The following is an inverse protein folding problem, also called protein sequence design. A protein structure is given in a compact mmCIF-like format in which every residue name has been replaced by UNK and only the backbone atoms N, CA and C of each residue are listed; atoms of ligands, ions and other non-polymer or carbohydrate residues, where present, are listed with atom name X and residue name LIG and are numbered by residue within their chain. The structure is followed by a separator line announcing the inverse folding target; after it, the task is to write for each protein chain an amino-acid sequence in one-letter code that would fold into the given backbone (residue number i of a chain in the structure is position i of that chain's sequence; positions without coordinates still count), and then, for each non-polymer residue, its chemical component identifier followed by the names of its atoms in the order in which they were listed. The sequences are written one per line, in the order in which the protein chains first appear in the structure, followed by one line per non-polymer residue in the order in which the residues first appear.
data_IF_555157346356
#
_entry.id   IF_555157346356
#
_cell.length_a   1.000
_cell.length_b   1.000
_cell.length_c   1.000
_cell.angle_alpha   90.00
_cell.angle_beta   90.00
_cell.angle_gamma   90.00
#
_symmetry.space_group_name_H-M   'P 1'
#
loop_
_entity.id
_entity.type
_entity.pdbx_description
1 polymer ?
#
# COMPACT_ATOMS: atom_id res chain seq x y z
N UNK A 1 -11.01 -21.44 -5.58
CA UNK A 1 -10.11 -19.95 -5.33
C UNK A 1 -9.13 -20.12 -4.68
N UNK A 2 -8.53 -19.39 -3.60
CA UNK A 2 -7.38 -19.61 -3.28
C UNK A 2 -7.01 -20.57 -2.59
N UNK A 3 -7.78 -21.53 -1.84
CA UNK A 3 -7.70 -22.49 -0.74
C UNK A 3 -7.28 -23.83 -1.90
N UNK A 4 -8.38 -23.88 -3.13
CA UNK A 4 -7.84 -24.65 -4.20
C UNK A 4 -6.43 -24.94 -4.94
N UNK A 5 -5.99 -23.47 -4.77
CA UNK A 5 -4.71 -22.98 -5.70
C UNK A 5 -3.43 -23.54 -4.50
N UNK A 6 -4.07 -23.21 -3.18
CA UNK A 6 -2.85 -23.46 -2.02
C UNK A 6 -2.80 -24.97 -2.02
N UNK A 7 -3.45 -25.72 -1.74
CA UNK A 7 -3.76 -27.27 -1.96
C UNK A 7 -3.04 -28.08 -2.78
N UNK A 8 -3.22 -27.33 -4.19
CA UNK A 8 -2.59 -27.97 -5.59
C UNK A 8 -1.29 -27.36 -5.57
N UNK A 9 -0.95 -26.12 -5.04
CA UNK A 9 0.33 -26.19 -4.92
C UNK A 9 1.10 -26.62 -3.89
N UNK A 10 0.64 -27.03 -2.75
CA UNK A 10 1.09 -27.98 -1.49
C UNK A 10 1.59 -29.18 -1.60
N UNK A 11 0.33 -29.75 -2.78
CA UNK A 11 0.48 -30.74 -3.14
C UNK A 11 1.31 -31.26 -3.98
N UNK A 12 1.85 -30.50 -4.88
CA UNK A 12 2.69 -30.46 -5.81
C UNK A 12 4.41 -30.04 -5.93
N UNK A 13 4.43 -28.93 -4.50
CA UNK A 13 5.70 -28.56 -4.38
C UNK A 13 6.23 -29.28 -2.91
N UNK A 14 4.76 -29.58 -2.26
CA UNK A 14 5.63 -30.27 -0.36
C UNK A 14 4.79 -28.74 0.77
N UNK A 15 5.19 -29.36 1.51
CA UNK A 15 4.53 -28.30 2.23
C UNK A 15 5.73 -27.58 2.93
N UNK A 16 7.20 -27.44 2.11
CA UNK A 16 8.13 -27.13 2.72
C UNK A 16 8.69 -25.75 1.34
N UNK A 17 7.27 -25.32 0.54
CA UNK A 17 7.00 -24.46 0.21
C UNK A 17 6.08 -23.28 0.90
N UNK A 18 5.62 -23.56 2.03
CA UNK A 18 4.96 -22.42 3.14
C UNK A 18 6.19 -21.84 3.86
N UNK A 19 7.00 -22.29 4.03
CA UNK A 19 8.40 -21.49 4.76
C UNK A 19 8.62 -20.28 3.69
N UNK A 20 9.19 -20.76 2.86
CA UNK A 20 9.52 -19.42 1.68
C UNK A 20 8.69 -18.34 1.81
N UNK A 21 7.09 -18.66 1.38
CA UNK A 21 5.95 -17.79 1.28
C UNK A 21 5.47 -17.21 2.59
N UNK A 22 6.09 -17.32 3.67
CA UNK A 22 5.78 -17.12 4.89
C UNK A 22 6.95 -15.42 4.94
N UNK A 23 8.17 -16.37 4.36
CA UNK A 23 9.61 -14.94 4.29
C UNK A 23 8.96 -13.92 3.49
N UNK A 24 8.18 -14.34 2.32
CA UNK A 24 7.69 -13.05 1.56
C UNK A 24 6.26 -12.11 2.38
N UNK A 25 5.70 -13.17 2.89
CA UNK A 25 4.99 -12.01 3.54
C UNK A 25 5.74 -10.93 4.72
N UNK A 26 6.42 -12.27 5.16
CA UNK A 26 7.23 -11.28 6.22
C UNK A 26 8.08 -10.11 5.63
N UNK A 27 8.70 -10.12 4.61
CA UNK A 27 9.39 -8.94 4.30
C UNK A 27 8.73 -7.99 3.45
N UNK A 28 7.46 -8.49 2.67
CA UNK A 28 6.68 -7.49 2.30
C UNK A 28 5.97 -6.41 3.35
N UNK A 29 5.45 -7.22 4.58
CA UNK A 29 4.92 -6.32 6.26
C UNK A 29 6.31 -5.62 6.49
N UNK A 30 7.36 -6.28 6.83
CA UNK A 30 8.36 -5.27 7.26
C UNK A 30 8.66 -4.23 5.95
N UNK A 31 8.36 -4.26 4.76
CA UNK A 31 9.17 -3.17 3.80
C UNK A 31 7.84 -2.27 3.93
N UNK A 32 6.53 -2.66 4.03
CA UNK A 32 5.37 -1.43 4.23
C UNK A 32 5.42 -1.09 5.71
N UNK A 33 6.05 -1.39 6.55
CA UNK A 33 6.26 -0.69 8.07
C UNK A 33 7.56 0.01 8.02
N UNK A 34 8.54 -0.40 7.52
CA UNK A 34 9.60 0.72 7.22
C UNK A 34 9.31 1.92 6.49
N UNK A 35 8.32 1.64 5.58
CA UNK A 35 7.94 2.90 4.81
C UNK A 35 7.47 3.81 5.25
N UNK A 36 6.10 3.22 6.13
CA UNK A 36 5.36 4.48 6.84
C UNK A 36 6.33 4.21 7.81
N UNK A 37 7.03 4.24 8.46
CA UNK A 37 7.52 4.81 9.51
C UNK A 37 8.77 5.46 9.13
N UNK A 38 9.59 5.31 8.48
CA UNK A 38 10.88 5.99 7.70
C UNK A 38 10.14 6.65 7.17
N UNK A 39 9.25 6.93 5.88
CA UNK A 39 9.45 7.66 4.69
C UNK A 39 8.31 8.52 4.87
N UNK A 40 7.02 7.80 5.41
CA UNK A 40 5.97 8.93 5.74
C UNK A 40 6.11 10.12 7.26
N UNK A 41 6.94 9.36 7.90
CA UNK A 41 7.17 10.14 9.32
C UNK A 41 7.84 11.23 8.97
N UNK A 42 9.19 10.55 7.72
CA UNK A 42 10.36 11.67 7.70
C UNK A 42 9.51 13.07 6.50
N UNK A 43 8.59 12.56 5.83
CA UNK A 43 7.97 13.46 5.37
C UNK A 43 7.11 14.12 5.84
N UNK A 44 6.24 13.94 6.92
CA UNK A 44 5.86 15.07 7.89
C UNK A 44 6.62 16.01 8.75
N UNK A 45 7.65 15.18 9.14
CA UNK A 45 8.44 16.05 9.83
C UNK A 45 9.51 17.14 9.12
N UNK A 46 9.70 16.51 8.09
CA UNK A 46 10.68 18.00 7.56
C UNK A 46 9.86 18.47 6.32
N UNK A 47 8.89 18.12 5.88
CA UNK A 47 7.93 19.26 4.90
C UNK A 47 7.16 19.65 5.07
N UNK A 48 6.03 18.80 5.92
CA UNK A 48 4.88 19.89 7.11
C UNK A 48 4.88 19.71 8.03
N UNK A 49 6.54 19.63 9.55
CA UNK A 49 6.61 19.79 10.39
C UNK A 49 5.58 19.64 11.56
N UNK A 50 5.15 18.24 10.94
CA UNK A 50 3.93 18.10 11.69
C UNK A 50 4.28 17.07 12.40
N UNK A 51 3.10 15.81 13.44
CA UNK A 51 3.24 14.81 14.78
C UNK A 51 3.16 13.77 13.90
N UNK A 52 4.19 12.86 13.22
CA UNK A 52 3.59 11.64 12.67
C UNK A 52 2.73 10.87 13.49
N UNK A 53 2.99 10.53 14.70
CA UNK A 53 2.17 9.83 15.96
C UNK A 53 0.55 10.33 16.02
N UNK A 54 0.39 11.96 16.07
CA UNK A 54 -0.92 12.72 15.91
C UNK A 54 -1.71 12.24 14.94
N UNK A 55 -0.49 11.77 13.55
CA UNK A 55 -1.23 11.57 11.87
C UNK A 55 -1.74 9.80 12.48
N UNK A 56 -0.95 8.98 12.57
CA UNK A 56 -1.09 8.12 12.54
C UNK A 56 -2.34 7.48 13.37
N UNK A 57 -2.79 8.45 14.15
CA UNK A 57 -3.59 7.72 15.35
C UNK A 57 -4.75 8.58 14.76
N UNK A 58 -5.02 9.45 13.51
CA UNK A 58 -5.78 10.20 13.24
C UNK A 58 -6.72 9.25 12.06
N UNK A 59 -5.81 8.26 11.09
CA UNK A 59 -5.99 7.88 9.91
C UNK A 59 -6.50 6.21 10.50
N UNK A 60 -6.29 6.13 11.86
CA UNK A 60 -6.52 4.20 12.08
C UNK A 60 -7.78 3.19 11.39
N UNK A 61 -9.07 4.18 11.07
CA UNK A 61 -9.79 4.01 11.13
C UNK A 61 -9.82 3.56 9.34
N UNK A 62 -9.43 4.68 8.87
CA UNK A 62 -9.07 4.37 7.21
C UNK A 62 -8.10 3.14 7.29
N UNK A 63 -6.78 3.24 8.00
CA UNK A 63 -6.26 1.71 7.72
C UNK A 63 -7.26 0.29 7.81
N UNK A 64 -8.07 0.59 9.01
CA UNK A 64 -8.63 -0.49 9.34
C UNK A 64 -9.20 -0.93 8.33
N UNK A 65 -10.38 0.49 7.62
CA UNK A 65 -10.79 -0.25 6.49
C UNK A 65 -10.06 -1.21 5.30
N UNK A 66 -9.21 -0.22 4.66
CA UNK A 66 -8.14 -0.72 3.85
C UNK A 66 -7.64 -2.11 4.24
N UNK A 67 -6.77 -2.03 5.15
CA UNK A 67 -6.68 -3.46 5.34
C UNK A 67 -7.70 -4.63 5.74
N UNK A 68 -9.11 -4.69 5.72
CA UNK A 68 -9.62 -5.71 5.87
C UNK A 68 -10.39 -5.58 4.05
N UNK A 69 -10.84 -4.31 3.93
CA UNK A 69 -11.32 -4.67 2.05
C UNK A 69 -10.43 -4.89 0.82
N UNK A 70 -9.52 -4.59 1.18
CA UNK A 70 -8.07 -4.27 0.17
C UNK A 70 -7.99 -3.28 -0.80
N UNK A 71 -8.81 -2.54 -0.95
CA UNK A 71 -9.56 -1.82 -1.55
C UNK A 71 -9.47 0.40 -1.14
N UNK A 72 -8.65 0.71 -1.85
CA UNK A 72 -8.12 2.44 -1.24
C UNK A 72 -10.07 2.71 -1.97
N UNK A 73 -10.38 2.43 -3.21
CA UNK A 73 -11.86 3.03 -3.48
C UNK A 73 -12.63 2.83 -2.57
N UNK A 74 -13.11 1.75 -1.60
CA UNK A 74 -13.59 1.49 -1.04
C UNK A 74 -13.45 2.06 -0.01
N UNK A 75 -12.40 2.42 0.14
CA UNK A 75 -11.85 3.34 1.39
C UNK A 75 -11.68 4.46 1.85
N UNK A 76 -12.35 5.24 0.23
CA UNK A 76 -12.14 6.38 0.03
C UNK A 76 -12.71 7.36 0.85
N UNK A 77 -14.16 6.88 1.25
CA UNK A 77 -15.41 7.92 2.04
C UNK A 77 -14.59 8.15 2.96
N UNK A 78 -13.62 7.20 4.08
CA UNK A 78 -13.24 7.18 5.37
C UNK A 78 -12.18 7.81 5.65
N UNK A 79 -11.33 7.31 4.10
CA UNK A 79 -10.42 8.40 4.23
C UNK A 79 -10.43 9.72 4.09
N UNK A 80 -11.53 10.41 3.47
CA UNK A 80 -11.97 11.35 3.28
C UNK A 80 -12.53 12.30 4.60
N UNK A 81 -13.43 11.63 5.54
CA UNK A 81 -13.37 11.40 6.91
C UNK A 81 -12.40 12.27 7.75
N UNK A 82 -11.24 11.19 7.21
CA UNK A 82 -10.23 10.83 8.34
C UNK A 82 -9.14 12.37 8.01
N UNK A 83 -9.38 12.73 6.83
CA UNK A 83 -8.29 13.63 6.59
C UNK A 83 -9.22 15.49 6.48
N UNK A 84 -10.54 15.07 6.44
CA UNK A 84 -11.02 16.60 7.13
C UNK A 84 -11.55 16.82 8.38
N UNK A 85 -12.04 15.48 8.79
CA UNK A 85 -12.27 15.85 10.44
C UNK A 85 -11.47 15.60 11.88
N UNK A 86 -10.06 14.92 11.44
CA UNK A 86 -9.68 14.64 12.07
C UNK A 86 -7.82 15.57 12.05
N UNK A 87 -7.85 15.80 10.88
CA UNK A 87 -6.15 15.90 10.13
C UNK A 87 -6.51 17.57 9.96
N UNK A 88 -7.79 18.05 9.91
CA UNK A 88 -7.77 19.70 8.79
C UNK A 88 -7.54 19.56 7.59
N UNK A 89 -7.61 18.81 7.00
CA UNK A 89 -7.48 19.12 5.65
C UNK A 89 -8.93 19.63 4.97
N UNK A 90 -8.96 20.73 3.81
CA UNK A 90 -9.71 21.47 3.07
C UNK A 90 -10.43 20.67 2.41
N UNK A 91 -11.69 20.60 2.28
CA UNK A 91 -12.76 19.60 1.29
C UNK A 91 -12.42 19.74 -0.03
N UNK A 92 -11.79 21.44 -0.56
CA UNK A 92 -11.12 21.84 -1.49
C UNK A 92 -10.10 21.02 -2.56
N UNK A 93 -9.36 20.10 -0.89
CA UNK A 93 -8.27 19.52 -1.65
C UNK A 93 -8.73 18.12 -1.44
N UNK A 94 -9.14 17.56 -0.29
CA UNK A 94 -9.27 16.26 -0.29
C UNK A 94 -10.31 15.83 -1.04
N UNK A 95 -11.35 16.39 -1.78
CA UNK A 95 -12.56 16.30 -2.96
C UNK A 95 -11.37 16.00 -3.91
N UNK A 96 -10.35 16.57 -4.67
CA UNK A 96 -9.26 16.41 -5.73
C UNK A 96 -8.20 15.44 -5.20
N UNK A 97 -7.76 15.31 -4.27
CA UNK A 97 -6.18 14.32 -4.06
C UNK A 97 -6.88 12.97 -3.89
N UNK A 98 -7.60 13.04 -2.88
CA UNK A 98 -7.81 11.53 -2.42
C UNK A 98 -8.31 10.49 -2.96
N UNK A 99 -9.37 10.88 -4.33
CA UNK A 99 -9.55 10.21 -5.56
C UNK A 99 -8.54 9.75 -6.69
N UNK A 100 -7.75 10.81 -6.88
CA UNK A 100 -6.70 10.94 -7.12
C UNK A 100 -5.45 9.80 -6.90
N UNK A 101 -5.35 10.20 -6.05
CA UNK A 101 -4.72 9.31 -5.13
C UNK A 101 -4.59 7.29 -5.15
N UNK A 102 -6.02 7.43 -4.52
CA UNK A 102 -6.52 6.27 -4.67
C UNK A 102 -6.31 5.36 -5.87
N UNK A 103 -5.67 5.69 -7.41
CA UNK A 103 -5.67 5.27 -8.77
C UNK A 103 -3.48 5.78 -8.89
N UNK A 104 -3.15 6.48 -8.38
CA UNK A 104 -2.09 7.08 -8.58
C UNK A 104 -1.01 6.80 -7.29
N UNK A 105 -1.26 7.13 -6.40
CA UNK A 105 -0.30 6.84 -5.22
C UNK A 105 -0.16 5.61 -4.80
N UNK A 106 0.42 4.32 -5.59
CA UNK A 106 0.47 2.77 -5.05
C UNK A 106 1.42 2.57 -4.55
N UNK A 107 2.44 3.33 -3.77
CA UNK A 107 3.65 2.94 -3.36
C UNK A 107 4.01 1.47 -2.61
N UNK A 108 2.94 0.84 -1.75
CA UNK A 108 2.80 -0.97 -1.74
C UNK A 108 2.79 -1.17 -2.16
N UNK A 109 1.89 -1.20 -3.68
CA UNK A 109 2.13 -1.91 -4.57
C UNK A 109 3.30 -1.94 -5.55
N UNK A 110 4.09 -0.83 -5.63
CA UNK A 110 5.45 -0.95 -6.25
C UNK A 110 6.24 -1.82 -4.88
N UNK A 111 5.96 -1.48 -3.64
CA UNK A 111 7.13 -2.13 -3.12
C UNK A 111 6.83 -3.49 -3.38
N UNK A 112 5.31 -4.06 -3.35
CA UNK A 112 5.31 -5.76 -3.35
C UNK A 112 5.37 -6.83 -4.26
N UNK A 113 5.63 -5.54 -5.37
CA UNK A 113 6.30 -5.83 -6.91
C UNK A 113 7.72 -6.11 -6.59
N UNK A 114 8.54 -5.10 -6.09
CA UNK A 114 9.72 -5.46 -5.65
C UNK A 114 9.88 -6.33 -5.21
N UNK A 115 9.67 -7.32 -4.14
CA UNK A 115 9.85 -7.61 -3.05
C UNK A 115 9.49 -9.16 -3.83
N UNK A 116 8.24 -8.93 -4.47
CA UNK A 116 7.40 -10.64 -5.01
C UNK A 116 8.39 -10.85 -6.68
N UNK A 117 8.70 -9.75 -7.21
CA UNK A 117 9.93 -10.17 -8.20
C UNK A 117 11.28 -11.20 -7.88
N UNK A 118 12.01 -10.03 -6.66
CA UNK A 118 13.24 -10.70 -5.83
C UNK A 118 12.55 -12.71 -5.53
N UNK A 119 11.54 -12.82 -4.64
CA UNK A 119 11.47 -14.02 -4.33
C UNK A 119 11.08 -14.67 -5.91
N UNK A 120 10.61 -14.13 -6.67
CA UNK A 120 10.35 -15.08 -7.92
C UNK A 120 11.75 -15.46 -8.55
N UNK A 121 12.83 -14.58 -8.52
CA UNK A 121 13.99 -14.66 -9.19
C UNK A 121 14.82 -16.03 -8.06
N UNK A 122 14.72 -15.55 -7.15
CA UNK A 122 15.11 -16.82 -6.15
C UNK A 122 14.22 -18.20 -6.00
N UNK A 123 13.54 -18.52 -5.90
CA UNK A 123 12.64 -19.27 -6.23
C UNK A 123 13.05 -20.31 -7.65
N UNK A 124 13.20 -19.73 -8.64
CA UNK A 124 13.43 -20.09 -9.52
C UNK A 124 15.16 -20.08 -10.01
N UNK A 125 15.78 -19.62 -9.12
CA UNK A 125 17.43 -19.88 -9.68
C UNK A 125 18.00 -18.83 -10.41
N UNK A 126 17.36 -17.94 -10.81
CA UNK A 126 17.61 -16.52 -11.83
C UNK A 126 18.29 -15.67 -10.98
N UNK A 127 19.51 -15.79 -11.52
CA UNK A 127 20.80 -14.58 -10.82
C UNK A 127 19.89 -13.05 -11.63
N UNK A 128 19.93 -12.36 -10.99
CA UNK A 128 19.84 -10.68 -11.02
C UNK A 128 21.01 -9.89 -11.46
N UNK A 129 21.32 -8.95 -12.44
CA UNK A 129 22.09 -8.04 -12.70
C UNK A 129 21.73 -6.89 -12.05
N UNK A 130 22.72 -5.44 -11.69
CA UNK A 130 22.00 -4.27 -11.22
C UNK A 130 20.87 -3.80 -12.32
N UNK A 131 20.73 -4.04 -13.65
CA UNK A 131 20.11 -3.62 -14.70
C UNK A 131 18.22 -4.47 -14.28
N UNK A 132 18.56 -5.51 -14.02
CA UNK A 132 17.46 -6.19 -13.64
C UNK A 132 16.87 -5.59 -12.39
N UNK A 133 18.15 -5.08 -11.51
CA UNK A 133 17.10 -4.83 -10.22
C UNK A 133 16.46 -3.29 -10.61
N UNK A 134 17.02 -2.56 -11.25
CA UNK A 134 16.64 -0.99 -12.02
C UNK A 134 15.50 -1.51 -12.75
N UNK A 135 15.31 -2.30 -13.61
CA UNK A 135 14.28 -2.35 -14.65
C UNK A 135 12.37 -2.59 -13.30
N UNK A 136 13.26 -3.88 -12.46
CA UNK A 136 11.60 -3.88 -11.59
C UNK A 136 11.61 -2.68 -10.89
N UNK A 137 12.17 -1.79 -10.71
CA UNK A 137 12.12 -0.83 -9.72
C UNK A 137 11.29 -0.01 -10.88
N UNK A 138 11.83 0.30 -11.59
CA UNK A 138 11.31 1.12 -12.70
C UNK A 138 9.90 0.51 -13.14
N UNK A 139 9.91 -0.43 -13.32
CA UNK A 139 8.80 -1.05 -14.08
C UNK A 139 7.59 -1.34 -12.78
N UNK A 140 7.80 -1.67 -11.78
CA UNK A 140 7.17 -1.42 -10.63
C UNK A 140 6.54 -0.57 -9.89
N UNK A 141 7.23 0.97 -10.13
CA UNK A 141 6.94 2.16 -10.10
C UNK A 141 6.16 2.74 -11.29
N UNK A 142 6.15 2.58 -12.05
CA UNK A 142 5.78 2.73 -13.09
C UNK A 142 3.68 2.38 -13.20
N UNK A 143 4.10 0.94 -12.75
CA UNK A 143 3.26 -0.15 -13.64
C UNK A 143 2.00 0.23 -12.60
N UNK A 144 2.69 0.50 -11.50
CA UNK A 144 1.60 1.17 -9.70
C UNK A 144 0.62 2.14 -10.21
N UNK A 145 1.18 3.45 -11.03
CA UNK A 145 0.34 4.70 -11.02
C UNK A 145 -0.75 4.00 -12.20
N UNK A 146 -2.00 4.69 -12.36
CA UNK A 146 -2.99 4.31 -13.13
C UNK A 146 -3.85 2.63 -12.80
N UNK A 147 -3.35 2.28 -11.72
CA UNK A 147 -4.18 0.58 -11.08
C UNK A 147 -5.10 0.85 -10.73
N UNK A 148 -6.53 0.11 -10.97
CA UNK A 148 -7.71 0.39 -9.70
C UNK A 148 -7.23 -0.17 -8.72
N UNK A 149 -7.46 0.81 -7.61
CA UNK A 149 -7.66 0.53 -6.48
C UNK A 149 -8.47 -0.48 -5.81
N UNK A 150 -8.66 -1.79 -6.50
CA UNK A 150 -9.66 -2.80 -6.05
C UNK A 150 -8.97 -3.99 -5.97
N UNK A 151 -9.21 -5.19 -5.31
CA UNK A 151 -8.57 -6.33 -4.80
C UNK A 151 -7.78 -7.22 -5.64
N UNK A 152 -6.58 -7.71 -5.69
CA UNK A 152 -5.90 -8.47 -6.80
C UNK A 152 -5.35 -7.85 -7.75
N UNK A 153 -4.91 -6.63 -8.17
CA UNK A 153 -4.99 -5.74 -9.16
C UNK A 153 -3.27 -5.98 -9.45
N UNK A 154 -2.58 -5.89 -7.65
CA UNK A 154 -1.52 -5.97 -8.13
C UNK A 154 -0.24 -7.65 -8.57
N UNK A 155 -1.40 -8.33 -8.25
CA UNK A 155 -1.20 -9.96 -8.96
C UNK A 155 -0.95 -9.62 -10.26
N UNK A 156 -2.05 -9.19 -10.85
CA UNK A 156 -1.92 -8.77 -12.98
C UNK A 156 -0.65 -7.76 -12.85
N UNK A 157 -0.36 -7.13 -12.16
CA UNK A 157 0.85 -6.19 -12.21
C UNK A 157 2.06 -6.73 -12.15
N UNK A 158 2.18 -7.88 -11.33
CA UNK A 158 3.65 -8.94 -10.95
C UNK A 158 3.68 -9.51 -12.47
N UNK A 159 2.79 -9.52 -12.99
CA UNK A 159 2.95 -10.29 -14.52
C UNK A 159 3.52 -9.89 -15.53
N UNK A 160 3.75 -8.50 -15.58
CA UNK A 160 3.54 -7.46 -16.04
C UNK A 160 5.64 -7.13 -15.90
N UNK A 161 5.68 -7.14 -14.63
CA UNK A 161 6.96 -6.79 -13.92
C UNK A 161 8.16 -7.97 -14.47
N UNK A 162 7.25 -9.07 -14.18
CA UNK A 162 8.00 -10.57 -14.27
C UNK A 162 8.52 -10.76 -15.76
N UNK A 163 7.53 -10.45 -16.72
CA UNK A 163 7.54 -9.79 -17.96
C UNK A 163 9.14 -9.56 -18.61
N UNK A 164 8.86 -8.05 -17.60
CA UNK A 164 10.15 -7.23 -17.83
C UNK A 164 11.79 -7.75 -17.93
N UNK A 165 11.60 -8.61 -17.04
CA UNK A 165 13.50 -8.91 -16.82
C UNK A 165 13.43 -10.63 -17.38
N UNK A 166 12.44 -11.13 -17.74
CA UNK A 166 12.46 -12.02 -17.85
C UNK A 166 12.08 -13.10 -17.57
N UNK A 167 11.69 -13.44 -15.86
CA UNK A 167 11.29 -13.99 -15.18
C UNK A 167 10.32 -14.87 -15.11
N UNK A 168 10.16 -16.60 -14.66
CA UNK A 168 9.38 -17.37 -14.63
C UNK A 168 8.12 -16.60 -14.71
N UNK A 169 6.68 -16.63 -15.49
CA UNK A 169 5.64 -16.55 -14.97
C UNK A 169 4.72 -17.26 -14.18
N UNK A 170 4.82 -18.68 -13.93
CA UNK A 170 4.91 -19.67 -12.62
C UNK A 170 5.15 -19.10 -11.57
N UNK A 171 6.06 -18.11 -11.30
CA UNK A 171 6.14 -16.81 -10.02
C UNK A 171 4.49 -16.09 -9.73
N UNK A 172 3.75 -16.26 -10.81
CA UNK A 172 2.66 -15.45 -10.33
C UNK A 172 1.53 -16.46 -9.66
N UNK A 173 1.47 -17.99 -9.80
CA UNK A 173 0.86 -19.14 -9.11
C UNK A 173 1.28 -19.01 -7.65
N UNK A 174 2.92 -18.95 -7.68
CA UNK A 174 3.17 -18.98 -6.02
C UNK A 174 2.90 -18.09 -5.39
N UNK A 175 2.91 -16.79 -5.56
CA UNK A 175 1.95 -15.42 -4.97
C UNK A 175 1.04 -15.63 -4.63
N UNK A 176 0.21 -16.21 -6.03
CA UNK A 176 -1.32 -15.72 -5.56
C UNK A 176 -2.43 -16.48 -4.75
N UNK A 177 -1.46 -17.55 -4.17
CA UNK A 177 -1.88 -17.85 -2.82
C UNK A 177 -2.20 -17.33 -1.57
N UNK A 178 -0.86 -16.51 -1.53
CA UNK A 178 -0.86 -15.56 -0.57
C UNK A 178 -1.06 -14.12 -0.63
N UNK A 179 -1.88 -13.62 -1.71
CA UNK A 179 -1.71 -12.67 -2.29
C UNK A 179 -2.89 -11.74 -1.22
N UNK A 180 -3.75 -12.44 -1.22
CA UNK A 180 -4.92 -11.79 -0.02
C UNK A 180 -4.18 -10.98 1.18
N UNK A 181 -2.73 -11.85 1.53
CA UNK A 181 -2.41 -11.21 3.00
C UNK A 181 -1.38 -10.27 2.40
N UNK A 182 -1.07 -10.65 1.54
CA UNK A 182 -0.17 -9.49 1.11
C UNK A 182 -0.90 -7.98 0.42
N UNK A 183 -2.02 -7.95 -0.21
CA UNK A 183 -3.05 -7.26 -0.29
C UNK A 183 -3.35 -6.19 0.88
N UNK A 184 -3.51 -6.66 1.44
CA UNK A 184 -4.04 -6.09 3.11
C UNK A 184 -3.05 -5.02 3.27
N UNK A 185 -2.12 -6.02 3.86
CA UNK A 185 -0.95 -4.33 4.06
C UNK A 185 -0.67 -3.52 2.75
N UNK A 186 -0.59 -4.11 1.18
CA UNK A 186 0.06 -2.93 0.26
C UNK A 186 -1.44 -2.01 0.76
N UNK A 187 -2.45 -2.38 0.69
CA UNK A 187 -3.61 -1.49 0.27
C UNK A 187 -3.95 -0.25 1.61
N UNK A 188 -3.42 -0.34 2.65
CA UNK A 188 -3.34 0.24 4.06
C UNK A 188 -1.64 1.03 3.65
N UNK A 189 -0.64 0.91 3.27
CA UNK A 189 0.53 1.55 2.66
C UNK A 189 -0.35 2.66 1.72
N UNK A 190 -1.00 2.36 0.53
CA UNK A 190 -1.30 3.39 0.10
C UNK A 190 -2.44 4.08 0.18
N UNK A 191 -3.05 3.79 0.97
CA UNK A 191 -4.41 4.65 1.90
C UNK A 191 -3.75 5.33 2.85
N UNK A 192 -2.82 5.27 3.38
CA UNK A 192 -2.00 6.52 4.12
C UNK A 192 -0.97 6.98 3.27
N UNK A 193 -0.50 6.30 2.76
CA UNK A 193 0.04 7.82 1.44
C UNK A 193 -0.93 8.51 0.88
N UNK A 194 -2.17 8.29 0.09
CA UNK A 194 -2.86 9.13 0.02
C UNK A 194 -3.16 10.18 1.18
N UNK A 195 -3.79 10.43 1.96
CA UNK A 195 -3.92 11.04 2.92
C UNK A 195 -2.55 11.70 3.62
N UNK A 196 -1.24 11.25 3.56
CA UNK A 196 -0.06 12.12 3.81
C UNK A 196 0.06 13.08 2.35
N UNK A 197 -0.36 12.79 1.32
CA UNK A 197 -0.16 13.36 0.40
C UNK A 197 -1.16 14.53 -0.15
N UNK A 198 -2.33 14.31 0.50
CA UNK A 198 -3.64 15.46 1.06
C UNK A 198 -2.76 16.60 2.01
N UNK A 199 -2.41 15.71 3.30
CA UNK A 199 -1.75 17.39 4.24
C UNK A 199 -0.54 17.85 4.16
N UNK A 200 0.06 17.06 3.40
CA UNK A 200 1.19 17.93 2.50
C UNK A 200 0.90 18.86 1.66
N UNK A 201 -0.10 18.67 0.45
CA UNK A 201 -0.59 19.46 0.16
C UNK A 201 -1.15 20.94 0.35
N UNK A 202 -2.00 20.57 1.73
CA UNK A 202 -2.74 21.19 2.21
C UNK A 202 -2.18 22.30 3.44
N UNK A 203 -0.70 21.95 3.72
CA UNK A 203 -0.18 22.78 3.97
C UNK A 203 0.72 23.39 3.62
N UNK A 204 1.36 23.31 2.41
CA UNK A 204 2.03 24.21 1.32
C UNK A 204 1.20 24.90 0.52
N UNK A 205 -0.10 24.85 0.83
CA UNK A 205 -1.58 25.83 0.12
C UNK A 205 -2.12 26.65 1.36
N UNK A 206 -1.58 26.10 2.41
CA UNK A 206 -2.07 27.14 3.52
C UNK A 206 -3.61 26.83 4.23
N UNK A 207 -3.81 25.84 3.61
CA UNK A 207 -5.41 25.12 3.51
C UNK A 207 -5.39 24.09 4.77
N UNK A 208 -4.78 23.80 5.54
CA UNK A 208 -4.34 22.87 6.83
C UNK A 208 -5.06 23.30 8.04
N UNK A 209 -5.83 23.40 8.49
CA UNK A 209 -6.62 24.02 9.87
C UNK A 209 -5.32 22.95 10.92
N UNK A 210 -4.52 23.40 11.37
CA UNK A 210 -3.75 23.42 12.34
C UNK A 210 -4.51 23.29 14.09
N UNK A 211 -5.72 23.88 13.93
CA UNK A 211 -6.29 23.50 15.69
C UNK A 211 -6.99 22.41 15.46
N UNK A 212 -7.42 21.89 14.16
CA UNK A 212 -7.98 20.59 14.26
C UNK A 212 -7.12 19.29 14.03
N UNK A 213 -5.89 19.78 13.21
CA UNK A 213 -4.48 19.11 13.47
C UNK A 213 -4.12 18.60 14.86
N UNK A 214 -3.63 19.48 15.78
CA UNK A 214 -3.69 19.70 17.23
C UNK A 214 -4.34 19.09 18.30
N UNK A 215 -5.12 19.19 17.75
CA UNK A 215 -7.04 18.52 18.84
C UNK A 215 -6.40 17.43 19.53
N UNK A 216 -6.38 17.04 20.77
CA UNK A 216 -5.65 15.79 21.40
C UNK A 216 -6.97 14.63 21.19
N UNK A 217 -8.42 15.54 21.56
CA UNK A 217 -9.67 14.79 21.61
C UNK A 217 -9.97 13.63 20.65
N UNK A 218 -9.29 13.56 19.55
CA UNK A 218 -9.17 13.77 17.78
C UNK A 218 -8.69 11.50 18.26
N UNK A 219 -9.76 10.67 18.15
CA UNK A 219 -9.77 9.36 18.52
C UNK A 219 -10.74 8.83 18.96
N UNK A 220 -11.61 9.79 19.57
CA UNK A 220 -13.31 9.30 19.88
C UNK A 220 -13.95 9.52 18.73
N UNK A 221 -15.21 8.62 19.07
CA UNK A 221 -15.73 8.11 17.74
C UNK A 221 -16.45 9.05 16.38
N UNK A 222 -15.72 9.15 15.18
CA UNK A 222 -16.58 9.69 14.49
C UNK A 222 -17.52 9.35 13.74
N UNK A 223 -18.96 9.71 14.37
CA UNK A 223 -19.95 9.48 13.60
C UNK A 223 -20.37 9.49 12.34
N UNK A 224 -19.92 8.24 11.63
CA UNK A 224 -19.84 7.93 10.35
C UNK A 224 -21.31 8.55 9.57
N UNK A 225 -22.60 9.19 10.59
CA UNK A 225 -23.76 9.16 9.77
C UNK A 225 -23.48 10.42 8.88
N UNK A 226 -23.09 10.43 7.38
CA UNK A 226 -23.74 11.31 6.24
C UNK A 226 -24.68 12.09 6.58
N UNK A 227 -24.46 13.48 6.88
CA UNK A 227 -25.51 14.67 6.92
C UNK A 227 -25.18 14.97 5.64
#
# INVERSE_FOLDING_TARGET
GVCALMAWMTGKYGVSLLLPLLKVIGAVYLGCLLHVLGVYSSLLILLARLNPLHYFKSIVDAQAVAFTSSSSSSTLPISLACAERRLGVSPAITAKVLPIGATINMDGTALYQGVTALFVAQAFGVDLHVVDYLTIISIATLASIGTAGTPGTGLMLLTLTLTAVGLPLEGVALIAGIDRILDMARTTVNVSGDILVSVLIARSEKELDLAIYHDASVGEDIDFTLR
#
